data_IF_928797125354
#
_entry.id   IF_928797125354
#
_cell.length_a   1.000
_cell.length_b   1.000
_cell.length_c   1.000
_cell.angle_alpha   90.00
_cell.angle_beta   90.00
_cell.angle_gamma   90.00
#
_symmetry.space_group_name_H-M   'P 1'
#
loop_
_entity.id
_entity.type
_entity.pdbx_description
1 polymer ?
#
# COMPACT_ATOMS: atom_id res chain seq x y z
N UNK A 1 -2.77 -16.91 -15.40
CA UNK A 1 -2.49 -17.52 -13.75
C UNK A 1 -3.47 -18.92 -13.97
N UNK A 2 -2.74 -20.28 -13.24
CA UNK A 2 -3.24 -21.18 -13.61
C UNK A 2 -4.66 -20.89 -12.51
N UNK A 3 -4.54 -20.59 -11.61
CA UNK A 3 -6.03 -20.43 -10.51
C UNK A 3 -7.01 -19.49 -11.14
N UNK A 4 -7.02 -18.39 -12.55
CA UNK A 4 -8.35 -17.83 -12.66
C UNK A 4 -8.06 -18.85 -13.96
N UNK A 5 -7.69 -19.34 -14.54
CA UNK A 5 -8.03 -20.28 -15.42
C UNK A 5 -9.25 -21.53 -15.07
N UNK A 6 -8.77 -22.37 -13.98
CA UNK A 6 -9.37 -23.51 -12.89
C UNK A 6 -10.91 -23.07 -12.83
N UNK A 7 -11.04 -21.43 -12.00
CA UNK A 7 -12.01 -20.53 -11.38
C UNK A 7 -13.17 -20.57 -13.22
N UNK A 8 -12.21 -20.03 -13.97
CA UNK A 8 -13.43 -20.04 -15.30
C UNK A 8 -13.78 -21.60 -16.15
N UNK A 9 -13.33 -22.31 -15.83
CA UNK A 9 -13.80 -23.49 -16.24
C UNK A 9 -14.60 -24.05 -15.32
N UNK A 10 -14.51 -23.82 -14.07
CA UNK A 10 -15.66 -24.24 -12.75
C UNK A 10 -16.78 -23.12 -13.17
N UNK A 11 -16.88 -21.91 -13.30
CA UNK A 11 -17.67 -21.26 -14.09
C UNK A 11 -18.49 -21.96 -14.78
N UNK A 12 -17.96 -22.38 -16.03
CA UNK A 12 -18.59 -23.25 -17.04
C UNK A 12 -19.23 -24.45 -16.67
N UNK A 13 -19.13 -24.88 -15.58
CA UNK A 13 -19.86 -26.14 -14.62
C UNK A 13 -20.68 -25.71 -13.28
N UNK A 14 -21.08 -24.30 -13.53
CA UNK A 14 -22.02 -23.97 -12.98
C UNK A 14 -21.60 -23.31 -11.26
N UNK A 15 -20.03 -23.43 -11.09
CA UNK A 15 -19.55 -22.80 -9.79
C UNK A 15 -19.79 -21.50 -9.71
N UNK A 16 -20.13 -21.01 -8.62
CA UNK A 16 -20.15 -19.50 -7.93
C UNK A 16 -19.04 -18.64 -7.25
N UNK A 17 -18.00 -19.42 -7.65
CA UNK A 17 -17.05 -18.88 -6.84
C UNK A 17 -16.53 -16.87 -7.74
N UNK A 18 -17.47 -16.34 -6.80
CA UNK A 18 -17.00 -14.75 -7.04
C UNK A 18 -15.57 -14.38 -6.35
N UNK A 19 -14.81 -13.73 -7.37
CA UNK A 19 -13.48 -12.90 -6.47
C UNK A 19 -14.22 -11.62 -6.57
N UNK A 20 -13.76 -10.70 -5.59
CA UNK A 20 -14.33 -9.18 -5.39
C UNK A 20 -13.22 -8.68 -5.10
N UNK A 21 -12.58 -7.73 -6.09
CA UNK A 21 -11.16 -7.23 -6.07
C UNK A 21 -11.92 -5.85 -4.95
N UNK A 22 -12.71 -5.79 -5.13
CA UNK A 22 -13.34 -3.95 -4.46
C UNK A 22 -13.18 -4.11 -3.00
N UNK A 23 -13.45 -5.81 -2.38
CA UNK A 23 -13.30 -6.07 -0.89
C UNK A 23 -12.18 -6.08 -0.37
N UNK A 24 -10.95 -6.55 -1.30
CA UNK A 24 -9.76 -6.52 -0.64
C UNK A 24 -9.13 -5.10 -0.71
N UNK A 25 -9.59 -4.36 -1.57
CA UNK A 25 -9.03 -2.89 -2.15
C UNK A 25 -9.71 -1.90 -0.37
N UNK A 26 -10.99 -2.25 -0.58
CA UNK A 26 -11.06 -1.56 0.91
C UNK A 26 -10.52 -2.37 2.53
N UNK A 27 -10.42 -3.58 2.49
CA UNK A 27 -10.03 -4.53 3.25
C UNK A 27 -8.03 -4.00 3.91
N UNK A 28 -7.64 -3.73 2.84
CA UNK A 28 -6.44 -3.53 3.10
C UNK A 28 -6.35 -1.99 3.24
N UNK A 29 -6.87 -1.29 2.51
CA UNK A 29 -6.94 0.07 3.45
C UNK A 29 -7.55 0.02 4.97
N UNK A 30 -8.20 -0.34 5.27
CA UNK A 30 -8.99 -0.66 6.40
C UNK A 30 -7.56 -1.26 7.79
N UNK A 31 -6.62 -2.13 7.45
CA UNK A 31 -5.68 -2.29 8.10
C UNK A 31 -4.63 -1.12 7.81
N UNK A 32 -4.03 -0.73 6.74
CA UNK A 32 -3.37 0.73 6.89
C UNK A 32 -3.71 2.28 7.64
N UNK A 33 -5.04 2.60 7.43
CA UNK A 33 -6.25 3.42 8.63
C UNK A 33 -5.85 2.52 9.44
N UNK A 34 -6.12 1.30 10.34
CA UNK A 34 -6.32 0.91 11.46
C UNK A 34 -4.98 0.85 12.71
N UNK A 35 -3.87 1.12 11.65
CA UNK A 35 -2.32 1.00 12.15
C UNK A 35 -2.57 2.16 13.15
N UNK A 36 -2.57 3.34 11.41
CA UNK A 36 -2.41 4.59 11.99
C UNK A 36 -3.08 5.39 13.04
N UNK A 37 -4.26 4.58 13.03
CA UNK A 37 -5.09 5.41 14.30
C UNK A 37 -5.44 4.81 15.72
N UNK A 38 -4.61 3.40 15.22
CA UNK A 38 -4.21 3.04 16.52
C UNK A 38 -3.02 3.35 17.40
N UNK A 39 -1.93 4.72 16.75
CA UNK A 39 -1.06 5.02 17.30
C UNK A 39 0.50 4.25 17.16
N UNK A 40 0.31 3.38 15.82
CA UNK A 40 1.33 2.73 15.36
C UNK A 40 1.76 3.02 14.07
N UNK A 41 2.68 2.21 13.52
CA UNK A 41 2.88 2.98 12.43
C UNK A 41 3.25 1.98 11.22
N UNK A 42 2.83 2.50 9.88
CA UNK A 42 2.81 1.50 8.43
C UNK A 42 4.42 1.72 7.90
N UNK A 43 4.75 0.63 7.37
CA UNK A 43 6.08 0.15 6.95
C UNK A 43 5.55 -0.49 5.38
N UNK A 44 5.94 -0.45 4.43
CA UNK A 44 6.09 -1.31 3.11
C UNK A 44 7.48 -1.85 2.95
N UNK A 45 7.76 -2.79 2.25
CA UNK A 45 8.74 -3.77 1.78
C UNK A 45 8.31 -4.27 0.96
N UNK A 46 8.29 -3.88 -0.32
CA UNK A 46 8.57 -4.38 -1.66
C UNK A 46 9.73 -4.94 -2.39
N UNK A 47 9.30 -6.44 -2.88
CA UNK A 47 10.28 -6.79 -3.95
C UNK A 47 9.96 -7.44 -5.32
N UNK A 48 10.52 -6.44 -5.97
CA UNK A 48 10.09 -6.50 -7.00
C UNK A 48 9.35 -4.82 -7.56
N UNK A 49 8.16 -5.58 -8.40
CA UNK A 49 7.29 -3.67 -8.56
C UNK A 49 5.98 -4.69 -9.55
N UNK A 50 5.81 -3.88 -10.13
CA UNK A 50 4.05 -4.16 -10.64
C UNK A 50 2.89 -4.17 -10.42
N UNK A 51 2.00 -4.69 -10.48
CA UNK A 51 1.19 -4.99 -9.49
C UNK A 51 0.71 -5.03 -8.18
N UNK A 52 1.72 -5.84 -7.53
CA UNK A 52 1.70 -5.84 -6.14
C UNK A 52 2.43 -4.75 -5.93
N UNK A 53 3.56 -4.21 -6.58
CA UNK A 53 3.89 -2.76 -5.93
C UNK A 53 2.44 -1.79 -5.84
N UNK A 54 1.87 -1.79 -6.88
CA UNK A 54 1.05 -0.75 -6.78
C UNK A 54 -0.18 -1.02 -5.63
N UNK A 55 -0.63 -2.09 -5.80
CA UNK A 55 -1.73 -2.57 -5.19
C UNK A 55 -1.51 -2.66 -3.48
N UNK A 56 -0.33 -2.57 -3.16
CA UNK A 56 -0.06 -2.32 -1.40
C UNK A 56 0.19 -0.94 -1.69
N UNK A 57 0.26 0.28 -2.47
CA UNK A 57 0.33 1.59 -2.46
C UNK A 57 -0.76 2.22 -2.53
N UNK A 58 -1.35 1.95 -3.24
CA UNK A 58 -2.92 2.24 -3.68
C UNK A 58 -3.47 2.30 -2.36
N UNK A 59 -3.06 1.89 -1.30
CA UNK A 59 -4.28 1.85 0.03
C UNK A 59 -3.96 3.51 0.31
N UNK A 60 -3.04 4.31 0.40
CA UNK A 60 -2.96 5.25 1.20
C UNK A 60 -4.09 6.35 -0.04
N UNK A 61 -3.90 6.76 -1.26
CA UNK A 61 -4.92 7.41 -2.47
C UNK A 61 -6.21 6.82 -2.18
N UNK A 62 -6.51 5.62 -1.99
CA UNK A 62 -8.12 5.09 -1.76
C UNK A 62 -8.64 5.88 -0.43
N UNK A 63 -7.41 6.05 0.85
CA UNK A 63 -7.84 6.46 1.58
C UNK A 63 -7.60 8.08 1.87
N UNK A 64 -7.02 8.79 1.17
CA UNK A 64 -6.67 10.19 1.30
C UNK A 64 -7.77 11.15 0.27
N UNK A 65 -7.52 10.37 -1.27
CA UNK A 65 -7.99 10.78 -2.51
C UNK A 65 -9.63 10.34 -2.41
N UNK A 66 -9.92 8.65 -2.44
CA UNK A 66 -10.84 8.66 -2.97
C UNK A 66 -11.90 8.49 -1.64
N UNK A 67 -11.53 8.75 -0.58
CA UNK A 67 -12.50 8.00 0.56
C UNK A 67 -12.07 9.86 1.35
N UNK A 68 -11.52 10.30 0.88
CA UNK A 68 -11.57 11.49 1.81
C UNK A 68 -10.86 12.22 3.14
N UNK A 69 -10.54 10.51 3.68
CA UNK A 69 -9.74 9.97 5.04
C UNK A 69 -8.60 11.34 4.97
N UNK A 70 -8.47 11.99 6.13
CA UNK A 70 -7.24 12.68 6.00
C UNK A 70 -6.02 11.68 6.95
N UNK A 71 -5.24 11.40 6.28
CA UNK A 71 -4.36 10.39 6.42
C UNK A 71 -2.94 10.75 6.02
N UNK A 72 -1.92 10.30 6.46
CA UNK A 72 -0.37 10.57 6.24
C UNK A 72 -0.12 8.72 5.34
N UNK A 73 0.47 9.03 4.78
CA UNK A 73 1.13 7.80 3.42
C UNK A 73 1.94 7.41 5.02
N UNK A 74 2.57 5.99 3.94
CA UNK A 74 3.85 5.09 4.37
C UNK A 74 4.64 5.46 5.22
N UNK A 75 4.74 4.90 6.89
CA UNK A 75 6.01 5.63 7.17
C UNK A 75 7.23 5.10 7.48
N UNK A 76 7.50 3.86 6.37
CA UNK A 76 8.57 3.53 6.27
C UNK A 76 8.62 2.94 4.53
N UNK A 77 9.42 3.11 3.74
CA UNK A 77 9.12 2.03 2.57
C UNK A 77 10.46 1.87 2.18
N UNK A 78 10.78 0.34 1.90
CA UNK A 78 11.84 -0.18 1.30
C UNK A 78 11.12 -1.23 -0.34
N UNK A 79 12.17 -0.59 -1.28
CA UNK A 79 12.17 -1.62 -2.40
C UNK A 79 13.38 -2.47 -2.62
N UNK A 80 13.11 -3.54 -3.03
CA UNK A 80 14.24 -4.21 -3.77
C UNK A 80 13.54 -4.43 -5.01
N UNK A 81 14.44 -4.32 -6.36
CA UNK A 81 13.88 -3.93 -7.77
C UNK A 81 15.04 -4.00 -8.68
N UNK A 82 14.61 -4.82 -9.76
CA UNK A 82 15.62 -4.29 -11.00
C UNK A 82 15.52 -3.80 -12.10
N UNK A 83 14.22 -3.40 -11.58
CA UNK A 83 13.59 -2.31 -12.61
C UNK A 83 14.29 -0.73 -12.47
N UNK A 84 14.91 -0.53 -13.83
CA UNK A 84 15.36 0.90 -14.14
C UNK A 84 14.55 1.86 -14.19
N UNK A 85 14.54 3.48 -13.27
CA UNK A 85 12.99 4.42 -13.60
C UNK A 85 13.28 5.54 -14.41
N UNK A 86 14.25 5.03 -15.69
CA UNK A 86 14.76 5.66 -17.08
C UNK A 86 13.29 5.34 -17.96
N UNK A 87 13.07 4.14 -17.57
CA UNK A 87 11.35 3.51 -18.19
C UNK A 87 10.31 4.32 -18.42
N UNK A 88 10.23 4.58 -17.20
CA UNK A 88 9.01 5.45 -16.76
C UNK A 88 8.36 4.35 -16.03
N UNK A 89 8.58 3.31 -16.03
CA UNK A 89 7.23 2.17 -15.49
C UNK A 89 7.42 2.06 -13.93
N UNK A 90 5.98 1.91 -13.40
CA UNK A 90 5.99 1.81 -12.29
C UNK A 90 6.70 1.01 -11.55
N UNK A 91 7.07 -0.06 -11.97
CA UNK A 91 8.14 -1.12 -11.08
C UNK A 91 9.47 -0.06 -11.10
N UNK A 92 9.92 0.48 -11.52
CA UNK A 92 11.28 1.34 -11.69
C UNK A 92 11.00 2.89 -10.62
N UNK A 93 9.55 3.26 -10.50
CA UNK A 93 9.55 4.24 -9.89
C UNK A 93 9.91 4.63 -8.69
N UNK A 94 10.65 5.64 -8.58
CA UNK A 94 11.31 6.34 -7.52
C UNK A 94 10.73 6.65 -5.96
N UNK A 95 10.96 6.60 -5.05
CA UNK A 95 10.12 6.93 -3.68
C UNK A 95 10.23 8.42 -3.39
N UNK A 96 10.26 9.42 -4.41
CA UNK A 96 10.43 10.86 -4.80
C UNK A 96 8.82 10.65 -5.55
N UNK A 97 8.61 9.97 -6.61
CA UNK A 97 7.21 9.97 -7.49
C UNK A 97 6.14 9.35 -6.39
N UNK A 98 6.22 8.57 -5.69
CA UNK A 98 5.33 7.90 -4.72
C UNK A 98 5.14 9.35 -3.47
N UNK A 99 6.03 10.37 -3.23
CA UNK A 99 5.52 11.14 -2.61
C UNK A 99 4.83 12.02 -2.86
N UNK A 100 4.95 11.84 -4.42
CA UNK A 100 3.91 12.97 -5.14
C UNK A 100 2.31 12.37 -5.39
N UNK A 101 1.98 11.11 -4.70
CA UNK A 101 0.95 10.38 -5.01
C UNK A 101 0.48 10.36 -3.30
N UNK A 102 0.60 11.36 -2.24
CA UNK A 102 0.67 10.96 -1.30
C UNK A 102 0.68 9.49 -0.72
N UNK A 103 1.59 8.41 -0.94
CA UNK A 103 1.67 6.92 -0.87
C UNK A 103 3.08 6.73 0.10
N UNK A 104 3.65 8.08 0.36
CA UNK A 104 4.69 7.96 1.60
C UNK A 104 4.77 9.75 1.95
N UNK A 105 4.40 9.22 3.69
CA UNK A 105 5.01 10.69 4.17
C UNK A 105 6.35 11.48 3.88
N UNK A 106 6.06 12.60 2.96
CA UNK A 106 6.84 13.26 2.35
C UNK A 106 8.07 13.44 3.80
N UNK A 107 7.87 13.55 5.17
CA UNK A 107 8.34 13.77 5.75
C UNK A 107 9.78 12.55 6.43
N UNK A 108 8.83 11.66 5.82
CA UNK A 108 9.91 10.40 5.63
C UNK A 108 10.59 9.92 4.14
N UNK A 109 10.42 11.14 3.72
CA UNK A 109 11.54 10.68 1.85
C UNK A 109 12.86 10.53 2.10
N UNK A 110 13.98 10.79 3.44
CA UNK A 110 14.93 10.68 3.29
C UNK A 110 15.64 9.28 3.77
N UNK A 111 14.22 8.64 4.40
CA UNK A 111 14.50 7.32 5.01
C UNK A 111 14.02 6.18 3.94
N UNK A 112 13.37 6.59 2.72
CA UNK A 112 13.09 5.70 1.57
C UNK A 112 14.29 5.03 1.60
N UNK A 113 14.49 3.77 1.04
CA UNK A 113 15.42 2.84 0.39
C UNK A 113 15.01 2.37 -0.62
N UNK A 114 15.79 2.51 -2.06
CA UNK A 114 15.89 1.43 -2.87
C UNK A 114 16.88 0.82 -3.66
N UNK A 115 16.93 -0.60 -3.36
CA UNK A 115 17.83 -1.74 -4.12
C UNK A 115 17.73 -1.92 -4.99
N UNK A 116 18.91 -1.69 -5.59
CA UNK A 116 18.76 -2.28 -7.20
C UNK A 116 19.34 -3.59 -7.14
N UNK A 117 18.91 -4.36 -7.08
CA UNK A 117 19.11 -6.04 -6.61
C UNK A 117 18.35 -6.89 -7.13
N UNK A 118 18.65 -8.29 -7.71
CA UNK A 118 17.73 -8.95 -7.44
C UNK A 118 17.21 -9.68 -6.08
N UNK A 119 15.87 -10.09 -6.12
CA UNK A 119 15.20 -10.35 -4.71
C UNK A 119 15.57 -11.86 -4.30
N UNK A 120 15.79 -12.36 -5.36
CA UNK A 120 16.57 -14.10 -4.94
C UNK A 120 18.29 -13.53 -4.06
N UNK A 121 18.88 -12.64 -3.99
CA UNK A 121 20.38 -12.09 -3.48
C UNK A 121 19.73 -10.99 -2.46
N UNK A 122 18.79 -10.41 -1.91
CA UNK A 122 18.30 -9.02 -1.25
C UNK A 122 17.92 -9.61 -0.01
N UNK A 123 16.74 -11.00 -0.27
CA UNK A 123 15.68 -11.16 0.77
C UNK A 123 16.75 -12.09 1.39
N UNK A 124 17.41 -13.87 0.97
CA UNK A 124 17.75 -14.32 1.89
C UNK A 124 18.80 -13.21 2.89
N UNK A 125 19.42 -12.57 2.49
CA UNK A 125 21.05 -11.50 3.34
C UNK A 125 20.29 -10.67 4.24
N UNK A 126 18.55 -10.26 4.11
CA UNK A 126 18.10 -9.09 4.88
C UNK A 126 17.20 -10.04 6.07
N UNK A 127 16.80 -11.17 5.71
CA UNK A 127 15.85 -12.27 6.19
C UNK A 127 17.36 -13.16 7.59
N UNK A 128 18.02 -13.16 6.88
CA UNK A 128 19.48 -13.50 8.27
C UNK A 128 19.71 -12.27 9.15
N UNK A 129 19.79 -11.17 8.94
CA UNK A 129 20.21 -9.78 9.25
C UNK A 129 19.07 -10.05 10.29
N UNK A 130 17.94 -10.03 10.21
CA UNK A 130 16.61 -9.65 10.46
C UNK A 130 16.58 -11.13 11.45
N UNK A 131 16.57 -11.83 11.65
CA UNK A 131 16.36 -13.23 11.81
C UNK A 131 17.78 -13.77 13.32
N UNK A 132 19.14 -12.59 12.92
CA UNK A 132 20.14 -13.05 14.00
C UNK A 132 20.38 -11.73 14.72
N UNK A 133 19.47 -10.37 14.44
CA UNK A 133 19.39 -8.99 15.33
C UNK A 133 18.10 -8.76 15.87
N UNK A 134 17.09 -9.68 15.49
CA UNK A 134 16.31 -9.01 16.35
C UNK A 134 14.82 -10.22 16.67
N UNK A 135 15.30 -10.26 18.16
CA UNK A 135 13.63 -11.22 18.69
C UNK A 135 12.51 -11.42 18.01
N UNK A 136 11.80 -12.38 18.39
CA UNK A 136 10.49 -12.68 17.58
C UNK A 136 9.89 -11.73 18.23
N UNK A 137 8.57 -11.18 17.24
CA UNK A 137 8.10 -10.46 18.16
C UNK A 137 6.47 -11.31 17.97
N UNK A 138 5.63 -11.18 18.96
CA UNK A 138 4.12 -11.42 18.82
C UNK A 138 3.79 -11.37 17.66
N UNK A 139 2.55 -12.18 17.03
CA UNK A 139 2.10 -11.78 16.22
C UNK A 139 0.78 -10.90 16.10
N UNK A 140 0.72 -9.76 15.32
CA UNK A 140 -0.57 -8.99 15.22
C UNK A 140 -1.77 -9.80 15.32
N UNK A 141 -1.37 -11.07 13.97
CA UNK A 141 -3.21 -11.07 13.91
C UNK A 141 -4.50 -10.17 13.10
N UNK A 142 -3.56 -9.32 11.71
CA UNK A 142 -4.52 -8.49 11.25
C UNK A 142 -5.71 -9.13 10.74
N UNK A 143 -5.33 -10.00 10.50
CA UNK A 143 -6.83 -10.83 9.75
C UNK A 143 -7.94 -10.89 11.07
N UNK A 144 -7.69 -11.24 12.01
CA UNK A 144 -8.78 -11.33 13.26
C UNK A 144 -9.59 -10.36 13.63
N UNK A 145 -8.50 -8.95 13.45
CA UNK A 145 -9.25 -7.76 13.10
C UNK A 145 -10.10 -7.33 11.99
N UNK A 146 -9.96 -7.37 10.87
CA UNK A 146 -10.33 -7.41 9.80
C UNK A 146 -12.22 -6.76 9.66
N UNK A 147 -12.71 -7.26 10.76
CA UNK A 147 -14.20 -6.83 10.79
C UNK A 147 -14.34 -5.34 11.34
N UNK A 148 -13.48 -5.18 12.82
CA UNK A 148 -13.38 -3.90 13.26
C UNK A 148 -12.53 -3.27 12.81
N UNK A 149 -11.32 -3.38 11.85
CA UNK A 149 -10.81 -2.40 10.66
C UNK A 149 -11.57 -1.79 9.67
N UNK A 150 -12.36 -2.42 9.02
CA UNK A 150 -13.63 -2.65 8.48
C UNK A 150 -14.64 -1.18 9.12
N UNK A 151 -15.23 -2.39 10.05
CA UNK A 151 -15.97 -0.42 10.37
C UNK A 151 -15.34 0.66 11.12
N UNK A 152 -14.23 0.80 10.96
CA UNK A 152 -13.16 1.86 11.21
C UNK A 152 -13.41 2.36 10.01
N UNK A 153 -12.95 2.06 9.20
CA UNK A 153 -12.80 2.39 7.80
C UNK A 153 -14.58 3.56 6.94
N UNK A 154 -15.33 2.52 7.28
CA UNK A 154 -16.76 2.86 7.28
C UNK A 154 -16.93 4.27 8.11
N UNK A 155 -16.70 4.59 9.44
CA UNK A 155 -17.27 4.65 10.24
C UNK A 155 -16.08 6.08 9.73
N UNK A 156 -15.50 6.50 9.54
CA UNK A 156 -13.91 7.49 9.09
C UNK A 156 -14.59 7.88 7.64
N UNK A 157 -14.97 7.19 6.83
CA UNK A 157 -15.55 7.69 5.83
C UNK A 157 -16.84 8.11 5.79
N UNK A 158 -18.11 8.12 6.68
CA UNK A 158 -19.15 8.75 6.57
C UNK A 158 -18.81 10.36 7.14
N UNK A 159 -18.09 10.34 8.16
CA UNK A 159 -17.24 11.91 8.86
C UNK A 159 -16.84 12.07 7.99
N UNK A 160 -16.35 11.67 6.82
CA UNK A 160 -15.45 12.92 5.96
C UNK A 160 -16.55 13.00 4.71
N UNK A 161 -17.53 12.62 4.31
CA UNK A 161 -18.57 12.71 3.63
C UNK A 161 -19.74 13.71 4.24
N UNK A 162 -19.50 13.89 5.59
CA UNK A 162 -20.49 14.59 5.98
C UNK A 162 -20.02 16.05 6.57
N UNK A 163 -18.36 16.26 6.24
CA UNK A 163 -17.30 17.41 6.34
C UNK A 163 -17.88 18.11 5.24
N UNK A 164 -17.67 19.65 5.44
CA UNK A 164 -18.14 20.19 3.92
C UNK A 164 -16.89 20.40 3.04
N UNK A 165 -16.88 20.18 2.00
CA UNK A 165 -15.73 19.67 1.51
C UNK A 165 -15.12 21.23 1.50
N UNK A 166 -13.63 21.22 1.51
CA UNK A 166 -12.71 22.06 1.69
C UNK A 166 -12.68 22.29 -0.46
N UNK A 167 -12.85 23.69 -0.12
CA UNK A 167 -12.80 24.18 -2.00
C UNK A 167 -11.62 23.77 -2.61
N UNK A 168 -11.39 22.92 -3.32
CA UNK A 168 -10.43 22.64 -4.21
C UNK A 168 -9.35 23.62 -4.96
N UNK A 169 -8.32 23.94 -4.23
CA UNK A 169 -7.81 24.82 -4.94
C UNK A 169 -6.75 24.59 -5.81
N UNK A 170 -7.47 24.72 -6.89
CA UNK A 170 -7.18 24.79 -8.31
C UNK A 170 -5.72 25.58 -8.96
N UNK A 171 -5.28 26.23 -8.58
CA UNK A 171 -4.31 27.48 -8.54
C UNK A 171 -3.33 26.60 -7.57
N UNK A 172 -3.15 25.58 -7.10
CA UNK A 172 -1.87 24.74 -6.23
C UNK A 172 -1.06 24.39 -7.41
N UNK A 173 -0.49 25.53 -7.64
CA UNK A 173 1.12 24.77 -8.84
C UNK A 173 1.69 23.80 -8.14
N UNK A 174 1.82 22.39 -8.73
CA UNK A 174 2.42 21.64 -8.71
C UNK A 174 4.15 22.57 -8.77
N UNK A 175 4.65 22.09 -7.79
CA UNK A 175 6.41 22.50 -7.79
C UNK A 175 6.98 22.08 -8.95
N UNK A 176 6.72 22.61 -9.93
CA UNK A 176 7.79 22.40 -11.45
C UNK A 176 9.40 22.53 -10.16
N UNK A 177 10.00 21.17 -10.58
CA UNK A 177 11.38 21.11 -10.46
C UNK A 177 11.78 21.70 -10.99
N UNK A 178 12.86 22.89 -11.24
CA UNK A 178 13.68 22.82 -12.07
C UNK A 178 15.05 22.09 -11.70
#
# INVERSE_FOLDING_TARGET
>A
SSIGMNVAALALEGGNCLIDPNRDVNETASIVLGAKRGGGKSGVMILGGGSPKNFMLQTEPQIQEVLGIDERGHDYFLQVTDARPDTGGLSGATPAEAVSWGKIDPDRLPDAVVCYLDSTVALPLLTSYALARTPKRPLKRLFDHRERNMQLLLDEFARASEAPAEPIDTDAKLPMHR
#
